data_IF_615788813103
#
_entry.id   IF_615788813103
#
_cell.length_a   1.000
_cell.length_b   1.000
_cell.length_c   1.000
_cell.angle_alpha   90.00
_cell.angle_beta   90.00
_cell.angle_gamma   90.00
#
_symmetry.space_group_name_H-M   'P 1'
#
loop_
_entity.id
_entity.type
_entity.pdbx_description
1 polymer ?
#
# COMPACT_ATOMS: atom_id res chain seq x y z
N UNK A 1 8.11 -22.36 -5.53
CA UNK A 1 7.25 -20.98 -5.37
C UNK A 1 7.09 -20.25 -4.17
N UNK A 2 7.81 -19.63 -3.53
CA UNK A 2 7.58 -19.33 -1.97
C UNK A 2 6.95 -18.07 -2.29
N UNK A 3 6.01 -17.81 -1.23
CA UNK A 3 4.83 -16.30 -0.76
C UNK A 3 5.55 -15.97 0.68
N UNK A 4 5.18 -14.59 0.45
CA UNK A 4 5.40 -14.00 1.93
C UNK A 4 4.15 -13.11 1.74
N UNK A 5 3.53 -13.22 2.93
CA UNK A 5 2.83 -11.45 3.29
C UNK A 5 3.19 -10.80 4.54
N UNK A 6 2.57 -9.38 4.76
CA UNK A 6 3.25 -8.23 5.16
C UNK A 6 1.88 -7.54 5.42
N UNK A 7 1.38 -7.57 6.41
CA UNK A 7 0.60 -6.72 7.01
C UNK A 7 0.70 -5.74 7.71
N UNK A 8 0.37 -4.51 7.33
CA UNK A 8 0.45 -2.94 7.90
C UNK A 8 -0.81 -2.28 8.44
N UNK A 9 -0.28 -1.42 9.83
CA UNK A 9 -1.60 -0.86 10.13
C UNK A 9 -0.96 0.80 9.42
N UNK A 10 -1.57 1.83 8.93
CA UNK A 10 -1.10 2.89 9.19
C UNK A 10 -2.21 3.74 9.50
N UNK A 11 -1.98 4.62 9.98
CA UNK A 11 -2.73 5.78 10.46
C UNK A 11 -2.47 7.16 9.93
N UNK A 12 -3.43 7.41 8.64
CA UNK A 12 -2.90 8.48 7.67
C UNK A 12 -4.23 9.52 7.45
N UNK A 13 -3.80 10.88 6.90
CA UNK A 13 -5.09 11.54 6.30
C UNK A 13 -4.94 11.68 4.73
N UNK A 14 -6.05 12.22 3.72
CA UNK A 14 -5.53 12.36 2.54
C UNK A 14 -6.77 13.28 2.32
N UNK A 15 -7.06 13.56 0.96
CA UNK A 15 -7.89 14.29 0.58
C UNK A 15 -8.03 14.25 -1.11
N UNK A 16 -9.27 13.21 -2.03
CA UNK A 16 -9.35 13.22 -3.35
C UNK A 16 -9.17 13.95 -4.01
N UNK A 17 -8.62 14.22 -5.22
CA UNK A 17 -9.19 14.86 -6.45
C UNK A 17 -10.03 14.74 -7.63
N UNK A 18 -11.15 14.98 -7.47
CA UNK A 18 -12.33 14.36 -8.66
C UNK A 18 -12.66 15.59 -9.03
N UNK A 19 -13.41 14.93 -10.09
CA UNK A 19 -14.13 15.79 -10.92
C UNK A 19 -15.59 15.99 -11.24
N UNK A 20 -16.47 15.76 -9.61
CA UNK A 20 -17.34 16.13 -9.04
C UNK A 20 -17.15 16.01 -7.62
N UNK A 21 -18.46 16.95 -7.43
CA UNK A 21 -18.66 17.09 -6.23
C UNK A 21 -19.00 15.75 -4.98
N UNK A 22 -17.91 15.94 -4.04
CA UNK A 22 -17.85 14.62 -2.99
C UNK A 22 -17.21 15.19 -1.24
N UNK A 23 -17.57 14.47 -0.39
CA UNK A 23 -17.18 14.36 0.49
C UNK A 23 -15.46 14.12 0.88
N UNK A 24 -15.26 13.38 -0.02
CA UNK A 24 -13.76 12.96 -0.41
C UNK A 24 -12.89 13.79 -0.68
N UNK A 25 -13.61 15.15 -0.97
CA UNK A 25 -12.63 15.69 -1.35
C UNK A 25 -12.06 16.69 0.14
N UNK A 26 -12.76 16.33 0.82
CA UNK A 26 -12.34 16.96 2.33
C UNK A 26 -11.56 16.36 2.90
N UNK A 27 -10.23 17.12 3.32
CA UNK A 27 -8.96 16.16 4.12
C UNK A 27 -9.60 15.73 5.21
N UNK A 28 -9.62 14.07 5.32
CA UNK A 28 -10.24 13.11 5.87
C UNK A 28 -9.30 11.83 6.44
N UNK A 29 -9.03 11.56 7.95
CA UNK A 29 -8.10 10.27 8.06
C UNK A 29 -9.04 8.90 8.08
N UNK A 30 -8.26 7.90 8.15
CA UNK A 30 -8.58 6.69 8.58
C UNK A 30 -7.12 6.15 8.99
N UNK A 31 -7.42 4.64 10.03
CA UNK A 31 -6.57 3.54 9.53
C UNK A 31 -6.88 2.66 8.59
N UNK A 32 -5.48 2.78 8.14
CA UNK A 32 -5.76 1.73 7.06
C UNK A 32 -5.05 0.33 7.12
N UNK A 33 -5.81 -0.51 6.89
CA UNK A 33 -4.66 -1.39 6.61
C UNK A 33 -4.80 -2.29 5.37
N UNK A 34 -3.39 -2.85 5.50
CA UNK A 34 -2.73 -2.41 4.24
C UNK A 34 -1.95 -4.29 4.46
N UNK A 35 -2.19 -5.19 3.42
CA UNK A 35 -1.54 -6.39 2.57
C UNK A 35 -0.99 -6.45 1.99
N UNK A 36 0.49 -6.74 2.10
CA UNK A 36 1.79 -6.50 0.97
C UNK A 36 1.79 -8.42 0.59
N UNK A 37 2.02 -8.72 -0.29
CA UNK A 37 2.03 -9.85 -1.23
C UNK A 37 3.43 -9.97 -2.02
N UNK A 38 4.23 -10.85 -1.74
CA UNK A 38 5.44 -11.24 -2.72
C UNK A 38 5.85 -12.59 -2.52
N UNK A 39 6.07 -12.86 -3.83
CA UNK A 39 6.60 -14.20 -4.43
C UNK A 39 8.04 -14.12 -5.38
N UNK A 40 8.54 -15.49 -4.44
CA UNK A 40 10.04 -15.92 -5.71
C UNK A 40 9.96 -17.35 -6.31
N UNK A 41 10.60 -17.71 -7.46
CA UNK A 41 10.62 -19.02 -7.52
C UNK A 41 11.73 -19.38 -6.39
N UNK A 42 12.91 -18.47 -6.03
CA UNK A 42 14.03 -18.64 -5.52
C UNK A 42 14.37 -17.49 -4.26
N UNK A 43 15.38 -18.25 -3.42
CA UNK A 43 15.23 -17.60 -2.35
C UNK A 43 16.67 -16.35 -2.56
N UNK A 44 16.99 -15.77 -1.56
CA UNK A 44 17.96 -14.81 -1.63
C UNK A 44 19.32 -15.57 -0.66
N UNK A 45 20.14 -15.12 -0.90
CA UNK A 45 21.15 -15.31 0.27
C UNK A 45 21.37 -15.46 1.46
N UNK A 46 20.05 -14.61 1.94
CA UNK A 46 19.78 -14.63 3.39
C UNK A 46 18.47 -16.05 3.41
N UNK A 47 17.91 -16.50 2.36
CA UNK A 47 16.95 -17.50 2.48
C UNK A 47 15.29 -16.46 2.34
N UNK A 48 15.56 -15.62 1.90
CA UNK A 48 14.20 -14.37 1.66
C UNK A 48 13.66 -14.08 0.26
N UNK A 49 12.26 -14.14 0.36
CA UNK A 49 11.68 -13.42 -0.52
C UNK A 49 11.82 -12.10 -1.16
N UNK A 50 11.56 -11.23 0.34
CA UNK A 50 11.37 -10.18 0.58
C UNK A 50 11.74 -10.15 2.19
N UNK A 51 12.64 -9.18 2.63
CA UNK A 51 12.71 -8.77 4.27
C UNK A 51 11.47 -8.41 4.76
N UNK A 52 10.57 -8.74 5.73
CA UNK A 52 9.22 -8.13 6.43
C UNK A 52 9.73 -6.86 6.93
N UNK A 53 10.73 -6.85 7.40
CA UNK A 53 11.41 -5.31 8.05
C UNK A 53 11.94 -4.46 6.90
N UNK A 54 12.19 -4.71 5.97
CA UNK A 54 12.43 -3.71 4.51
C UNK A 54 10.70 -3.64 4.37
N UNK A 55 10.26 -4.59 3.99
CA UNK A 55 8.79 -3.89 3.56
C UNK A 55 7.70 -2.66 4.79
N UNK A 56 8.06 -2.63 5.69
CA UNK A 56 7.85 -1.91 6.82
C UNK A 56 8.16 -0.58 6.82
N UNK A 57 9.94 -0.83 6.38
CA UNK A 57 10.56 0.50 6.30
C UNK A 57 9.89 1.14 5.18
N UNK A 58 9.91 0.73 3.90
CA UNK A 58 9.61 1.40 2.76
C UNK A 58 7.85 1.88 2.67
N UNK A 59 7.19 1.23 3.28
CA UNK A 59 5.69 1.39 2.97
C UNK A 59 5.07 2.27 4.24
N UNK A 60 5.42 1.69 5.79
CA UNK A 60 5.13 2.18 6.62
C UNK A 60 5.58 3.10 7.12
N UNK A 61 6.96 3.51 7.31
CA UNK A 61 8.04 4.33 7.33
C UNK A 61 7.92 5.96 5.76
N UNK A 62 7.28 5.42 5.32
CA UNK A 62 6.48 6.56 3.86
C UNK A 62 5.60 7.39 4.21
N UNK A 63 4.60 6.79 4.83
CA UNK A 63 3.15 6.85 5.02
C UNK A 63 2.25 7.26 6.33
N UNK A 64 2.96 6.46 7.21
CA UNK A 64 2.56 6.54 8.33
C UNK A 64 2.39 7.64 8.80
N UNK A 65 1.35 8.17 10.02
CA UNK A 65 1.08 9.24 10.43
C UNK A 65 1.86 10.59 9.82
N UNK A 66 0.96 10.54 8.62
CA UNK A 66 1.33 11.69 7.22
C UNK A 66 0.42 12.20 6.43
N UNK A 67 -0.08 12.88 5.93
CA UNK A 67 -0.81 13.76 4.77
C UNK A 67 -0.42 13.08 3.68
N UNK A 68 -1.01 12.34 3.08
CA UNK A 68 -0.77 11.34 1.89
C UNK A 68 -0.30 12.37 0.69
N UNK A 69 -1.22 13.31 0.68
CA UNK A 69 -0.83 14.11 -0.40
C UNK A 69 -0.05 14.98 -0.59
N UNK A 70 0.89 14.82 0.48
CA UNK A 70 2.41 15.48 0.91
C UNK A 70 3.51 14.87 0.62
N UNK A 71 3.16 12.78 0.42
CA UNK A 71 4.46 12.24 0.43
C UNK A 71 3.83 11.76 -0.49
N UNK A 72 2.84 11.38 -1.66
CA UNK A 72 2.51 10.58 -2.56
C UNK A 72 2.17 11.62 -4.01
N UNK A 73 3.28 11.36 -4.93
CA UNK A 73 2.47 12.51 -5.81
C UNK A 73 1.74 11.94 -6.83
N UNK A 74 0.39 11.56 -6.55
CA UNK A 74 -0.64 11.19 -7.41
C UNK A 74 -1.97 10.99 -6.19
N UNK A 75 -3.17 11.26 -6.91
CA UNK A 75 -4.04 10.91 -6.06
C UNK A 75 -4.41 10.01 -5.66
N UNK A 76 -4.76 10.00 -3.92
CA UNK A 76 -4.31 9.00 -2.75
C UNK A 76 -5.38 8.34 -2.88
N UNK A 77 -6.01 7.68 -3.71
CA UNK A 77 -7.35 6.63 -3.69
C UNK A 77 -6.43 5.34 -3.31
N UNK A 78 -7.54 4.71 -2.75
CA UNK A 78 -7.00 3.28 -2.23
C UNK A 78 -6.61 2.87 -3.59
N UNK A 79 -7.11 2.85 -4.52
CA UNK A 79 -6.28 1.64 -5.77
C UNK A 79 -4.88 2.31 -5.95
N UNK A 80 -5.09 3.65 -6.41
CA UNK A 80 -3.88 4.20 -6.66
C UNK A 80 -2.12 3.60 -5.64
N UNK A 81 -2.93 4.13 -4.56
CA UNK A 81 -1.65 3.59 -3.32
C UNK A 81 -1.41 1.99 -3.38
N UNK A 82 -2.63 1.32 -3.64
CA UNK A 82 -1.72 -0.29 -3.88
C UNK A 82 -0.77 -0.53 -5.10
N UNK A 83 -1.44 -0.09 -6.24
CA UNK A 83 -0.50 0.27 -7.23
C UNK A 83 1.17 0.54 -6.53
N UNK A 84 0.66 1.80 -6.19
CA UNK A 84 2.19 2.36 -5.57
C UNK A 84 3.05 1.07 -4.27
N UNK A 85 2.41 0.45 -3.86
CA UNK A 85 3.03 -0.22 -3.00
C UNK A 85 3.58 -1.73 -4.21
N UNK A 86 2.69 -2.02 -4.80
CA UNK A 86 3.21 -3.32 -5.80
C UNK A 86 4.53 -2.89 -6.70
N UNK A 87 4.75 -1.54 -7.42
CA UNK A 87 5.43 -0.86 -8.02
C UNK A 87 7.39 -0.58 -7.05
N UNK A 88 6.62 -0.54 -5.20
CA UNK A 88 7.96 -0.04 -4.48
C UNK A 88 8.49 -1.39 -3.68
N UNK A 89 7.85 -2.27 -3.60
CA UNK A 89 8.22 -3.20 -2.97
C UNK A 89 9.05 -4.45 -3.93
N UNK A 90 10.74 -4.51 -3.18
CA UNK A 90 10.33 -5.81 -4.23
C UNK A 90 9.82 -7.10 -4.33
N UNK A 91 9.72 -7.94 -5.37
CA UNK A 91 8.84 -9.08 -5.98
C UNK A 91 7.58 -8.93 -5.16
N UNK A 92 7.02 -7.83 -5.37
CA UNK A 92 5.49 -7.73 -4.82
C UNK A 92 4.45 -7.83 -5.81
N UNK A 93 3.62 -8.50 -5.86
CA UNK A 93 2.74 -8.93 -6.78
C UNK A 93 1.20 -8.50 -6.80
N UNK A 94 1.00 -8.54 -5.58
CA UNK A 94 -0.30 -7.64 -5.34
C UNK A 94 -0.05 -6.97 -3.74
N UNK A 95 -0.67 -5.90 -3.90
CA UNK A 95 -1.43 -5.01 -2.27
C UNK A 95 -2.49 -5.11 -2.33
N UNK A 96 -3.05 -4.94 -1.46
CA UNK A 96 -4.90 -4.89 -0.68
C UNK A 96 -4.64 -3.86 0.40
N UNK A 97 -5.34 -2.34 -0.14
CA UNK A 97 -5.28 -1.47 1.08
C UNK A 97 -7.02 -1.46 1.00
N UNK A 98 -7.17 -1.38 2.68
CA UNK A 98 -8.37 -0.57 3.22
C UNK A 98 -8.49 0.16 3.79
N UNK A 99 -9.16 0.97 3.43
CA UNK A 99 -9.28 2.34 3.73
C UNK A 99 -10.50 2.68 5.14
N UNK A 100 -10.96 1.39 5.15
CA UNK A 100 -12.09 0.67 6.57
C UNK A 100 -12.24 -0.41 5.86
N UNK A 101 -12.96 -0.43 7.18
CA UNK A 101 -13.34 -2.29 7.09
C UNK A 101 -14.32 -2.74 6.54
N UNK A 102 -14.99 -1.76 6.05
CA UNK A 102 -16.25 -2.20 4.39
C UNK A 102 -15.46 -1.49 3.13
N UNK A 103 -14.20 -0.86 2.90
CA UNK A 103 -14.25 -0.40 1.41
C UNK A 103 -12.79 -1.04 1.20
N UNK A 104 -12.44 -1.70 0.39
CA UNK A 104 -10.94 -1.87 0.24
C UNK A 104 -10.72 -2.02 -1.40
N UNK A 105 -9.21 -1.39 -1.73
CA UNK A 105 -9.13 -2.07 -3.02
C UNK A 105 -8.28 -2.92 -3.36
N UNK A 106 -7.66 -3.28 -4.60
CA UNK A 106 -6.21 -3.93 -4.46
C UNK A 106 -5.66 -4.06 -6.07
N UNK A 107 -4.33 -3.97 -6.00
CA UNK A 107 -3.74 -4.16 -7.48
C UNK A 107 -2.74 -5.31 -7.19
N UNK A 108 -3.15 -5.89 -8.45
CA UNK A 108 -2.17 -7.31 -8.88
C UNK A 108 -2.27 -7.14 -10.29
N UNK A 109 -0.09 -7.63 -9.84
CA UNK A 109 0.43 -7.58 -11.54
C UNK A 109 -0.19 -8.35 -12.80
N UNK A 110 -0.81 -7.95 -14.07
CA UNK A 110 -1.05 -8.77 -15.02
C UNK A 110 0.19 -9.86 -15.22
N UNK A 111 0.08 -11.18 -15.43
CA UNK A 111 1.71 -12.05 -15.36
C UNK A 111 1.50 -12.55 -16.80
#
# INVERSE_FOLDING_TARGET
MYFVKKTLEISSCHQLYLDYESKCENLHGHNWMINIYCKSKELDSNGMVTDFTQIKKMIHGHIDHRNLNEVLKFNPTAENIARWIVDTVPNCYRAEVWESRDNMAAYERDE
#
